data_IF_498052861513
#
_entry.id   IF_498052861513
#
_cell.length_a   1.000
_cell.length_b   1.000
_cell.length_c   1.000
_cell.angle_alpha   90.00
_cell.angle_beta   90.00
_cell.angle_gamma   90.00
#
_symmetry.space_group_name_H-M   'P 1'
#
loop_
_entity.id
_entity.type
_entity.pdbx_description
1 polymer ?
#
# COMPACT_ATOMS: atom_id res chain seq x y z
N UNK A 1 -14.70 4.54 -23.49
CA UNK A 1 -15.36 4.01 -21.89
C UNK A 1 -14.99 5.08 -20.66
N UNK A 2 -15.81 5.65 -19.88
CA UNK A 2 -15.59 6.81 -18.79
C UNK A 2 -15.16 5.85 -17.97
N UNK A 3 -14.01 5.88 -17.29
CA UNK A 3 -13.68 5.45 -15.95
C UNK A 3 -14.56 5.86 -14.64
N UNK A 4 -15.62 5.60 -14.24
CA UNK A 4 -15.74 5.69 -12.79
C UNK A 4 -15.51 4.79 -11.50
N UNK A 5 -15.36 5.89 -10.51
CA UNK A 5 -15.24 5.28 -8.95
C UNK A 5 -16.22 5.98 -8.17
N UNK A 6 -16.84 5.45 -7.28
CA UNK A 6 -17.12 5.90 -6.12
C UNK A 6 -16.29 6.68 -5.30
N UNK A 7 -17.01 7.56 -5.21
CA UNK A 7 -16.32 8.84 -4.41
C UNK A 7 -16.85 9.37 -2.74
N UNK A 8 -16.31 8.88 -1.86
CA UNK A 8 -16.77 8.91 -0.21
C UNK A 8 -17.01 10.23 0.23
N UNK A 9 -16.22 10.71 -0.26
CA UNK A 9 -16.57 12.83 0.05
C UNK A 9 -17.61 12.97 -0.91
N UNK A 10 -18.16 12.23 -1.47
CA UNK A 10 -19.52 13.00 -2.42
C UNK A 10 -20.71 12.39 -2.27
N UNK A 11 -20.42 10.88 -1.71
CA UNK A 11 -21.34 9.55 -1.46
C UNK A 11 -21.68 9.28 -2.87
N UNK A 12 -21.12 9.44 -4.01
CA UNK A 12 -21.73 8.98 -5.47
C UNK A 12 -20.49 8.14 -6.25
N UNK A 13 -20.79 7.55 -7.32
CA UNK A 13 -20.05 7.40 -8.53
C UNK A 13 -19.94 8.44 -9.65
N UNK A 14 -18.93 8.41 -9.62
CA UNK A 14 -18.47 9.83 -10.80
C UNK A 14 -17.38 9.18 -11.19
N UNK A 15 -17.51 10.12 -12.70
CA UNK A 15 -16.68 9.94 -13.70
C UNK A 15 -14.75 10.34 -13.22
N UNK A 16 -14.34 9.43 -13.37
CA UNK A 16 -12.71 9.92 -12.59
C UNK A 16 -12.17 10.76 -13.58
N UNK A 17 -11.37 11.96 -13.21
CA UNK A 17 -10.98 12.71 -14.03
C UNK A 17 -9.70 13.44 -13.10
N UNK A 18 -8.43 13.08 -13.48
CA UNK A 18 -7.38 12.92 -12.97
C UNK A 18 -6.81 14.88 -12.94
N UNK A 19 -6.50 14.72 -11.55
CA UNK A 19 -5.31 16.31 -11.39
C UNK A 19 -4.72 16.56 -12.54
N UNK A 20 -4.15 15.92 -12.99
CA UNK A 20 -3.46 16.57 -14.18
C UNK A 20 -3.63 15.48 -15.29
N UNK A 21 -3.58 16.27 -16.37
CA UNK A 21 -4.29 15.09 -17.61
C UNK A 21 -3.16 14.30 -18.04
N UNK A 22 -3.47 13.00 -18.61
CA UNK A 22 -2.67 11.66 -18.68
C UNK A 22 -1.74 11.00 -17.59
N UNK A 23 -2.16 11.83 -15.90
CA UNK A 23 -0.93 11.40 -15.18
C UNK A 23 -2.05 10.90 -13.87
N UNK A 24 -1.61 9.99 -13.49
CA UNK A 24 -2.43 9.28 -11.87
C UNK A 24 -1.81 8.59 -11.03
N UNK A 25 -2.02 9.80 -10.00
CA UNK A 25 -1.37 9.57 -8.78
C UNK A 25 -1.97 8.99 -7.63
N UNK A 26 -1.67 7.52 -6.96
CA UNK A 26 -2.44 7.22 -5.92
C UNK A 26 -1.39 6.76 -4.71
N UNK A 27 -2.48 7.26 -3.56
CA UNK A 27 -1.79 7.07 -2.19
C UNK A 27 -2.79 6.12 -1.46
N UNK A 28 -2.15 4.87 -0.93
CA UNK A 28 -2.98 3.97 0.21
C UNK A 28 -2.21 3.85 1.38
N UNK A 29 -2.93 3.60 2.16
CA UNK A 29 -2.33 2.95 3.64
C UNK A 29 -1.87 1.62 3.66
N UNK A 30 -0.53 1.39 3.85
CA UNK A 30 0.27 0.09 3.99
C UNK A 30 -0.16 -0.71 5.31
N UNK A 31 0.71 -1.23 5.10
CA UNK A 31 0.93 -2.73 6.51
C UNK A 31 1.56 -1.51 7.53
N UNK A 32 0.66 -2.22 8.76
CA UNK A 32 1.38 -2.01 9.84
C UNK A 32 2.67 -3.30 10.44
N UNK A 33 3.95 -3.11 10.23
CA UNK A 33 4.81 -4.52 10.46
C UNK A 33 5.01 -4.82 11.75
N UNK A 34 3.76 -4.74 11.78
CA UNK A 34 3.55 -5.61 13.66
C UNK A 34 3.91 -7.30 13.68
N UNK A 35 3.65 -7.93 12.62
CA UNK A 35 3.90 -9.17 11.67
C UNK A 35 3.89 -10.22 10.70
N UNK A 36 4.44 -11.26 10.05
CA UNK A 36 4.06 -11.18 8.75
C UNK A 36 2.75 -11.30 7.97
N UNK A 37 2.53 -10.44 6.90
CA UNK A 37 1.81 -10.28 6.05
C UNK A 37 1.26 -11.87 5.44
N UNK A 38 -0.02 -11.30 5.62
CA UNK A 38 -0.86 -12.47 5.71
C UNK A 38 -2.08 -11.97 4.49
N UNK A 39 -3.08 -13.04 4.16
CA UNK A 39 -3.55 -13.40 2.78
C UNK A 39 -4.59 -12.14 2.75
N UNK A 40 -5.38 -11.26 3.93
CA UNK A 40 -5.77 -9.78 3.57
C UNK A 40 -4.71 -8.80 3.42
N UNK A 41 -4.10 -8.41 4.26
CA UNK A 41 -2.98 -7.39 3.77
C UNK A 41 -2.36 -8.01 1.64
N UNK A 42 -2.65 -8.65 1.55
CA UNK A 42 -1.91 -9.25 0.24
C UNK A 42 -3.13 -8.73 -0.73
N UNK A 43 -4.13 -9.30 -0.44
CA UNK A 43 -5.38 -9.00 -1.23
C UNK A 43 -5.42 -7.02 -1.48
N UNK A 44 -5.53 -6.52 -0.72
CA UNK A 44 -5.68 -5.10 -0.80
C UNK A 44 -4.76 -4.65 -2.05
N UNK A 45 -3.34 -5.34 -1.85
CA UNK A 45 -2.10 -4.53 -2.66
C UNK A 45 -2.62 -4.86 -4.25
N UNK A 46 -3.01 -6.23 -4.37
CA UNK A 46 -3.33 -6.91 -5.67
C UNK A 46 -4.55 -6.21 -5.97
N UNK A 47 -5.48 -5.69 -5.49
CA UNK A 47 -6.89 -4.72 -5.95
C UNK A 47 -6.06 -3.41 -6.53
N UNK A 48 -5.13 -2.89 -6.22
CA UNK A 48 -4.49 -1.25 -6.42
C UNK A 48 -3.66 -1.92 -7.41
N UNK A 49 -2.89 -2.71 -7.44
CA UNK A 49 -2.15 -3.32 -8.45
C UNK A 49 -2.78 -3.79 -9.80
N UNK A 50 -4.26 -4.25 -10.05
CA UNK A 50 -5.30 -4.37 -10.57
C UNK A 50 -5.45 -3.15 -11.69
N UNK A 51 -6.01 -1.98 -10.39
CA UNK A 51 -6.30 -0.74 -10.63
C UNK A 51 -5.42 0.32 -11.89
N UNK A 52 -3.99 -0.07 -10.90
CA UNK A 52 -2.89 0.55 -11.47
C UNK A 52 -2.66 -0.01 -13.18
N UNK A 53 -2.53 -1.25 -13.61
CA UNK A 53 -2.52 -2.04 -14.90
C UNK A 53 -3.65 -1.69 -15.52
N UNK A 54 -4.58 -1.17 -15.25
CA UNK A 54 -6.07 -0.68 -15.88
C UNK A 54 -5.96 0.41 -16.19
N UNK A 55 -5.21 1.48 -15.33
CA UNK A 55 -5.45 2.84 -15.78
C UNK A 55 -3.77 2.96 -16.79
N UNK A 56 -3.02 2.13 -16.57
CA UNK A 56 -2.17 2.05 -16.97
C UNK A 56 -2.79 1.50 -19.16
N UNK A 57 -2.97 0.46 -18.83
CA UNK A 57 -3.83 0.27 -20.39
C UNK A 57 -4.78 0.77 -20.55
N UNK A 58 -5.00 1.71 -19.71
CA UNK A 58 -6.07 2.95 -20.59
C UNK A 58 -5.57 4.20 -20.95
N UNK A 59 -4.26 4.56 -21.10
CA UNK A 59 -3.22 5.25 -21.19
C UNK A 59 -2.50 6.60 -19.90
N UNK A 60 -3.10 5.96 -19.15
CA UNK A 60 -2.23 7.07 -17.97
C UNK A 60 -1.21 6.06 -17.58
N UNK A 61 -0.37 7.68 -17.03
CA UNK A 61 0.88 7.58 -15.97
C UNK A 61 0.46 7.24 -15.05
N UNK A 62 0.84 5.84 -14.09
CA UNK A 62 0.66 5.61 -13.14
C UNK A 62 1.69 5.60 -11.92
N UNK A 63 1.34 6.26 -10.85
CA UNK A 63 2.54 6.30 -10.07
C UNK A 63 0.94 5.79 -8.65
N UNK A 64 2.25 4.56 -7.87
CA UNK A 64 1.13 4.24 -6.67
C UNK A 64 2.72 3.88 -5.60
N UNK A 65 2.07 5.20 -4.62
CA UNK A 65 2.30 5.17 -3.38
C UNK A 65 1.93 4.59 -2.02
N UNK A 66 2.66 3.58 -1.35
CA UNK A 66 1.77 3.06 0.13
C UNK A 66 2.80 3.24 1.29
N UNK A 67 2.58 4.16 2.03
CA UNK A 67 3.13 3.57 3.45
C UNK A 67 3.29 2.69 3.66
N UNK A 68 4.61 2.57 4.59
CA UNK A 68 5.01 1.13 6.00
C UNK A 68 4.63 1.99 7.21
N UNK A 69 3.68 1.22 7.75
CA UNK A 69 3.70 1.80 9.42
C UNK A 69 4.68 0.91 10.17
N UNK A 70 6.14 1.75 10.25
CA UNK A 70 6.80 1.11 10.75
C UNK A 70 7.24 1.62 12.56
N UNK A 71 6.50 2.31 12.99
CA UNK A 71 6.14 2.74 14.39
C UNK A 71 5.06 2.54 14.77
N UNK A 72 3.81 2.08 15.94
CA UNK A 72 2.77 1.67 16.25
C UNK A 72 2.67 1.05 17.86
N UNK A 73 1.96 1.05 18.25
CA UNK A 73 1.42 0.58 19.72
C UNK A 73 1.72 -0.85 19.89
N UNK A 74 1.06 -1.87 18.70
CA UNK A 74 0.95 -3.03 18.38
C UNK A 74 2.46 -3.76 18.07
N UNK A 75 3.58 -2.52 17.27
CA UNK A 75 4.64 -2.81 17.20
C UNK A 75 5.69 -3.31 18.24
N UNK A 76 5.63 -1.87 19.22
CA UNK A 76 6.02 -1.79 20.58
C UNK A 76 5.65 -3.21 21.81
N UNK A 77 4.32 -3.61 21.68
CA UNK A 77 3.99 -4.27 22.97
C UNK A 77 4.35 -5.59 21.79
N UNK A 78 4.82 -6.18 20.96
CA UNK A 78 5.09 -7.64 20.55
C UNK A 78 6.45 -7.59 20.50
N UNK A 79 7.19 -6.64 20.06
CA UNK A 79 9.24 -6.27 20.32
C UNK A 79 8.68 -6.36 21.72
N UNK A 80 8.27 -5.75 22.82
CA UNK A 80 8.47 -6.63 24.01
C UNK A 80 8.63 -7.50 24.01
N UNK A 81 7.39 -8.73 24.08
CA UNK A 81 7.17 -9.69 24.08
C UNK A 81 8.10 -10.51 23.75
N UNK A 82 8.72 -10.26 22.88
CA UNK A 82 9.86 -10.91 21.87
C UNK A 82 11.33 -10.41 22.72
N UNK A 83 11.19 -9.46 23.30
CA UNK A 83 12.80 -8.83 23.93
C UNK A 83 13.54 -8.52 23.33
N UNK A 84 12.84 -7.76 21.76
CA UNK A 84 13.82 -7.30 21.28
C UNK A 84 13.87 -6.18 20.90
N UNK A 85 14.66 -5.09 20.10
CA UNK A 85 14.32 -3.71 19.63
C UNK A 85 13.02 -3.48 19.07
N UNK A 86 12.12 -2.26 18.97
CA UNK A 86 11.11 -2.34 18.50
C UNK A 86 11.74 -2.28 17.25
N UNK A 87 12.26 -1.31 16.91
CA UNK A 87 12.75 -1.30 15.41
C UNK A 87 13.51 -2.54 14.55
N UNK A 88 14.07 -3.35 15.07
CA UNK A 88 14.68 -4.67 14.82
C UNK A 88 13.72 -5.41 13.92
N UNK A 89 12.59 -5.37 15.36
CA UNK A 89 11.19 -5.98 14.82
C UNK A 89 10.22 -5.38 13.50
N UNK A 90 10.34 -4.25 13.84
CA UNK A 90 9.80 -3.60 12.57
C UNK A 90 10.31 -4.34 11.18
N UNK A 91 11.92 -3.78 10.99
CA UNK A 91 12.43 -4.09 10.44
C UNK A 91 12.46 -5.56 9.84
N UNK A 92 12.63 -6.27 10.30
CA UNK A 92 12.15 -8.00 10.16
C UNK A 92 11.14 -8.43 9.32
N UNK A 93 9.79 -7.18 9.74
CA UNK A 93 8.46 -7.63 9.12
C UNK A 93 8.35 -7.01 7.99
N UNK A 94 8.78 -5.77 7.93
CA UNK A 94 9.08 -4.85 6.55
C UNK A 94 9.81 -5.57 5.39
N UNK A 95 10.94 -6.49 5.95
CA UNK A 95 11.49 -7.13 4.73
C UNK A 95 10.48 -8.29 4.44
N UNK A 96 9.77 -9.16 5.37
CA UNK A 96 8.85 -9.86 5.19
C UNK A 96 8.17 -9.54 3.77
N UNK A 97 7.35 -8.59 4.61
CA UNK A 97 6.06 -7.90 3.34
C UNK A 97 7.06 -7.71 1.95
N UNK A 98 8.29 -6.58 1.82
CA UNK A 98 8.97 -6.26 0.69
C UNK A 98 9.04 -7.94 -0.66
N UNK A 99 9.30 -8.86 0.54
CA UNK A 99 9.63 -10.09 -0.31
C UNK A 99 8.06 -11.03 -0.60
N UNK A 100 7.45 -10.68 -0.02
CA UNK A 100 5.75 -11.07 -0.19
C UNK A 100 5.42 -10.71 -1.61
N UNK A 101 5.11 -8.83 -1.55
CA UNK A 101 5.31 -8.52 -2.48
C UNK A 101 6.29 -8.64 -3.98
N UNK A 102 7.07 -9.08 -3.86
CA UNK A 102 7.97 -9.02 -5.02
C UNK A 102 7.33 -10.25 -5.61
N UNK A 103 7.60 -11.23 -4.94
CA UNK A 103 6.96 -12.45 -5.21
C UNK A 103 5.42 -12.80 -6.40
N UNK A 104 4.76 -11.76 -5.65
CA UNK A 104 3.59 -11.30 -6.57
C UNK A 104 3.83 -10.44 -7.66
N UNK A 105 4.91 -9.97 -7.83
CA UNK A 105 5.39 -8.53 -8.93
C UNK A 105 4.25 -7.92 -9.33
N UNK A 106 4.58 -6.87 -7.63
CA UNK A 106 4.19 -5.69 -7.29
C UNK A 106 4.89 -4.90 -6.79
N UNK A 107 4.60 -3.71 -8.08
CA UNK A 107 5.23 -2.37 -8.36
C UNK A 107 4.96 -1.57 -7.48
N UNK A 108 5.24 -1.07 -6.15
CA UNK A 108 4.97 -0.24 -5.31
C UNK A 108 5.84 1.08 -4.86
N UNK A 109 5.82 1.97 -4.50
CA UNK A 109 6.91 2.97 -4.00
C UNK A 109 6.37 2.74 -2.07
N UNK A 110 7.08 2.78 -1.75
CA UNK A 110 6.95 2.62 -0.72
C UNK A 110 7.80 3.73 0.54
N UNK A 111 6.83 4.21 1.70
CA UNK A 111 7.51 5.43 2.68
C UNK A 111 7.46 4.76 4.02
N UNK A 112 8.23 4.95 4.69
CA UNK A 112 8.36 4.31 6.09
C UNK A 112 7.70 5.53 7.06
N UNK A 113 7.29 5.61 8.05
CA UNK A 113 6.25 6.64 8.67
C UNK A 113 7.54 7.05 9.71
N UNK A 114 8.02 5.97 10.20
CA UNK A 114 9.02 6.27 11.61
C UNK A 114 10.60 6.02 10.76
N UNK A 115 11.11 5.75 9.83
CA UNK A 115 12.37 6.40 9.50
C UNK A 115 13.22 7.37 9.52
#
# INVERSE_FOLDING_TARGET
MTFQLYNTATHRIEPFVPLIEGKVSIYHCGMTVQSAPHLGHIRKEVVFDVLRRWLEHSGYEVTIVANVTDIDDKILAKSAERGVPWWAHAYEFENELHRAYSLLGLSLIHISDGA
#
